data_IF_256826414738
#
_entry.id   IF_256826414738
#
_cell.length_a   1.000
_cell.length_b   1.000
_cell.length_c   1.000
_cell.angle_alpha   90.00
_cell.angle_beta   90.00
_cell.angle_gamma   90.00
#
_symmetry.space_group_name_H-M   'P 1'
#
loop_
_entity.id
_entity.type
_entity.pdbx_description
1 polymer ?
#
# COMPACT_ATOMS: atom_id res chain seq x y z
N UNK A 1 -24.24 24.08 -11.14
CA UNK A 1 -23.84 23.06 -11.81
C UNK A 1 -24.51 21.46 -11.17
N UNK A 2 -24.16 21.16 -9.81
CA UNK A 2 -24.23 20.12 -8.82
C UNK A 2 -26.05 20.27 -8.96
N UNK A 3 -26.65 21.34 -8.84
CA UNK A 3 -28.12 21.15 -8.61
C UNK A 3 -29.24 20.53 -9.73
N UNK A 4 -28.37 20.77 -10.73
CA UNK A 4 -28.89 20.57 -12.12
C UNK A 4 -28.51 19.02 -12.46
N UNK A 5 -27.36 18.33 -12.92
CA UNK A 5 -26.50 17.16 -12.99
C UNK A 5 -26.66 16.18 -11.75
N UNK A 6 -27.18 16.03 -10.78
CA UNK A 6 -26.72 15.02 -9.68
C UNK A 6 -27.64 13.77 -9.89
N UNK A 7 -28.92 14.24 -10.86
CA UNK A 7 -30.03 12.88 -10.83
C UNK A 7 -28.86 12.09 -11.90
N UNK A 8 -28.65 12.76 -13.00
CA UNK A 8 -28.26 11.97 -14.13
C UNK A 8 -26.76 11.55 -13.31
N UNK A 9 -25.96 11.76 -12.22
CA UNK A 9 -24.67 11.29 -12.17
C UNK A 9 -25.11 10.13 -11.25
N UNK A 10 -25.73 10.47 -10.61
CA UNK A 10 -26.57 9.10 -9.64
C UNK A 10 -27.74 8.37 -10.31
N UNK A 11 -28.19 8.36 -11.31
CA UNK A 11 -28.57 7.67 -11.61
C UNK A 11 -28.03 6.31 -12.70
N UNK A 12 -26.91 7.43 -13.71
CA UNK A 12 -25.62 6.44 -14.18
C UNK A 12 -24.34 5.81 -13.70
N UNK A 13 -24.12 5.82 -12.69
CA UNK A 13 -23.75 5.68 -11.33
C UNK A 13 -24.25 4.41 -10.82
N UNK A 14 -25.84 4.28 -10.52
CA UNK A 14 -26.16 3.37 -9.95
C UNK A 14 -26.10 2.21 -10.92
N UNK A 15 -26.93 2.72 -12.15
CA UNK A 15 -27.38 1.73 -13.17
C UNK A 15 -26.08 0.89 -13.36
N UNK A 16 -24.85 1.57 -13.95
CA UNK A 16 -24.01 1.07 -13.66
C UNK A 16 -23.16 -0.06 -13.01
N UNK A 17 -23.44 -0.08 -12.49
CA UNK A 17 -22.88 -0.91 -10.95
C UNK A 17 -23.83 -1.46 -10.25
N UNK A 18 -25.19 -1.28 -10.28
CA UNK A 18 -26.21 -2.17 -9.56
C UNK A 18 -26.19 -3.77 -9.21
N UNK A 19 -25.38 -4.04 -10.51
CA UNK A 19 -25.34 -5.59 -10.90
C UNK A 19 -24.10 -6.05 -10.37
N UNK A 20 -23.01 -5.35 -9.56
CA UNK A 20 -21.85 -6.17 -9.02
C UNK A 20 -22.40 -6.42 -8.04
N UNK A 21 -21.75 -7.65 -7.64
CA UNK A 21 -21.93 -7.85 -6.00
C UNK A 21 -20.63 -7.24 -5.34
N UNK A 22 -19.81 -6.55 -5.97
CA UNK A 22 -18.92 -6.31 -4.67
C UNK A 22 -18.85 -4.59 -4.64
N UNK A 23 -20.14 -4.06 -4.89
CA UNK A 23 -20.50 -3.09 -4.14
C UNK A 23 -21.68 -3.35 -3.25
N UNK A 24 -21.20 -2.80 -1.75
CA UNK A 24 -21.86 -3.53 -0.52
C UNK A 24 -22.97 -2.44 0.23
N UNK A 25 -22.37 -0.78 -0.33
CA UNK A 25 -22.91 0.59 0.14
C UNK A 25 -22.53 1.51 -1.14
N UNK A 26 -23.17 2.64 -1.43
CA UNK A 26 -23.71 3.29 -1.91
C UNK A 26 -22.59 4.91 -0.89
N UNK A 27 -21.45 5.91 -1.27
CA UNK A 27 -21.38 6.73 -0.60
C UNK A 27 -21.51 8.09 -1.50
N UNK A 28 -22.36 8.77 -0.83
CA UNK A 28 -22.82 10.25 -1.24
C UNK A 28 -21.76 10.82 -0.98
N UNK A 29 -20.70 11.17 -0.85
CA UNK A 29 -19.67 12.25 -1.14
C UNK A 29 -18.38 11.58 -0.07
N UNK A 30 -17.47 12.44 0.19
CA UNK A 30 -16.48 12.61 1.14
C UNK A 30 -16.29 13.85 1.81
N UNK A 31 -15.47 13.81 3.25
CA UNK A 31 -15.81 15.10 3.66
C UNK A 31 -16.67 17.04 3.39
N UNK A 32 -17.97 16.38 3.09
CA UNK A 32 -18.42 17.22 3.14
C UNK A 32 -19.18 18.05 4.62
N UNK A 33 -18.60 19.18 4.43
CA UNK A 33 -18.74 20.18 5.10
C UNK A 33 -19.73 20.75 5.49
N UNK A 34 -20.61 21.50 6.47
CA UNK A 34 -21.53 22.34 6.58
C UNK A 34 -21.21 23.65 7.26
N UNK A 35 -19.78 23.77 7.62
CA UNK A 35 -19.05 24.39 7.86
C UNK A 35 -18.02 25.48 6.88
N UNK A 36 -17.73 24.96 5.90
CA UNK A 36 -17.02 25.32 4.58
C UNK A 36 -18.13 26.22 3.84
N UNK A 37 -17.61 27.74 3.70
CA UNK A 37 -17.80 28.71 2.39
C UNK A 37 -17.70 27.93 1.62
N UNK A 38 -17.87 26.81 0.81
CA UNK A 38 -18.17 26.48 -0.73
C UNK A 38 -18.98 27.52 -0.84
N UNK A 39 -18.21 28.07 -1.63
CA UNK A 39 -19.41 29.37 -2.69
C UNK A 39 -20.41 29.51 -1.61
N UNK A 40 -21.72 30.07 -2.20
CA UNK A 40 -22.72 30.89 -1.16
C UNK A 40 -23.49 29.64 -0.65
N UNK A 41 -23.19 28.76 -0.41
CA UNK A 41 -24.25 27.63 0.20
C UNK A 41 -24.45 27.44 1.87
N UNK A 42 -25.55 27.65 2.63
CA UNK A 42 -25.88 27.60 3.85
C UNK A 42 -25.42 26.11 4.23
N UNK A 43 -24.73 25.86 5.64
CA UNK A 43 -25.03 24.67 5.94
C UNK A 43 -26.58 24.29 6.05
N UNK A 44 -27.63 24.46 5.88
CA UNK A 44 -29.26 23.91 5.52
C UNK A 44 -29.12 23.31 4.51
N UNK A 45 -28.57 24.45 3.54
CA UNK A 45 -28.74 23.97 1.86
C UNK A 45 -27.95 22.66 1.74
N UNK A 46 -26.43 22.94 2.17
CA UNK A 46 -26.00 21.10 1.94
C UNK A 46 -26.39 20.43 2.81
N UNK A 47 -27.23 20.23 3.70
CA UNK A 47 -28.16 19.25 4.44
C UNK A 47 -29.28 18.85 3.30
N UNK A 48 -29.79 19.82 2.82
CA UNK A 48 -30.88 19.78 1.87
C UNK A 48 -30.14 19.03 0.75
N UNK A 49 -29.10 19.61 0.49
CA UNK A 49 -28.51 18.75 -0.89
C UNK A 49 -27.94 17.10 -0.85
N UNK A 50 -27.54 16.72 0.21
CA UNK A 50 -26.99 15.59 0.86
C UNK A 50 -28.48 14.95 0.91
N UNK A 51 -29.58 14.97 1.61
CA UNK A 51 -30.59 14.66 1.61
C UNK A 51 -31.42 14.00 0.74
N UNK A 52 -31.56 15.10 -0.83
CA UNK A 52 -31.94 15.34 -1.86
C UNK A 52 -31.24 13.68 -2.60
N UNK A 53 -29.87 13.74 -2.55
CA UNK A 53 -29.43 12.95 -3.24
C UNK A 53 -29.21 11.56 -2.65
N UNK A 54 -29.15 11.43 -1.26
CA UNK A 54 -29.71 9.92 -0.50
C UNK A 54 -31.22 9.70 -1.04
N UNK A 55 -32.27 10.41 -1.10
CA UNK A 55 -33.70 9.56 -1.80
C UNK A 55 -33.17 9.71 -3.14
N UNK A 56 -32.96 9.98 -4.15
CA UNK A 56 -32.25 10.00 -5.06
C UNK A 56 -31.72 8.23 -5.46
N UNK A 57 -31.00 7.90 -4.86
CA UNK A 57 -30.01 7.06 -4.52
C UNK A 57 -30.89 5.59 -3.73
N UNK A 58 -31.51 5.97 -2.77
CA UNK A 58 -32.59 5.08 -2.01
C UNK A 58 -33.99 4.43 -3.03
N UNK A 59 -34.26 5.71 -4.06
CA UNK A 59 -35.38 5.19 -5.22
C UNK A 59 -34.82 4.50 -6.42
N UNK A 60 -33.48 4.64 -6.64
CA UNK A 60 -33.24 3.66 -7.13
C UNK A 60 -32.44 2.34 -7.10
N UNK A 61 -31.52 2.37 -5.70
CA UNK A 61 -31.34 1.03 -4.77
C UNK A 61 -31.43 0.91 -3.37
N UNK A 62 -32.93 0.39 -2.99
CA UNK A 62 -33.16 0.12 -1.53
C UNK A 62 -32.47 -0.78 -0.99
N UNK A 63 -31.92 -1.87 -1.50
CA UNK A 63 -31.37 -2.81 -0.68
C UNK A 63 -29.86 -2.69 -0.36
N UNK A 64 -29.11 -1.40 -0.96
CA UNK A 64 -27.87 -1.03 -0.25
C UNK A 64 -27.56 0.12 0.71
N UNK A 65 -27.09 -0.43 1.82
CA UNK A 65 -27.11 0.89 2.62
C UNK A 65 -26.52 2.04 1.92
N UNK A 66 -26.86 3.12 2.08
CA UNK A 66 -25.60 5.09 2.09
C UNK A 66 -24.80 4.62 2.86
N UNK A 67 -23.71 5.44 2.55
CA UNK A 67 -22.38 6.34 3.97
C UNK A 67 -22.68 7.70 3.38
N UNK A 68 -21.40 8.25 3.92
CA UNK A 68 -20.67 9.26 3.78
C UNK A 68 -19.46 9.55 4.62
N UNK A 69 -18.14 9.83 4.03
CA UNK A 69 -16.87 9.86 4.80
C UNK A 69 -17.00 11.39 5.37
N UNK A 70 -16.80 11.53 6.84
CA UNK A 70 -16.61 12.66 7.63
C UNK A 70 -15.69 12.64 8.41
N UNK A 71 -15.14 13.94 8.27
CA UNK A 71 -13.40 13.87 9.18
C UNK A 71 -13.67 14.51 10.06
N UNK A 72 -14.43 15.51 10.53
CA UNK A 72 -15.02 16.46 11.86
C UNK A 72 -16.26 16.14 12.44
N UNK A 73 -15.94 15.69 13.38
CA UNK A 73 -17.02 15.11 14.62
C UNK A 73 -17.45 16.22 15.52
N UNK A 74 -18.58 16.21 14.94
CA UNK A 74 -19.12 17.62 16.28
C UNK A 74 -20.15 18.64 15.29
N UNK A 75 -21.16 19.39 16.16
CA UNK A 75 -21.77 20.16 15.58
C UNK A 75 -22.69 19.69 14.30
N UNK A 76 -22.56 20.58 13.16
CA UNK A 76 -23.20 20.52 12.26
C UNK A 76 -23.20 18.98 11.57
N UNK A 77 -21.97 18.37 12.02
CA UNK A 77 -22.27 16.97 11.04
C UNK A 77 -23.03 16.32 11.45
N UNK A 78 -24.03 15.75 12.84
CA UNK A 78 -25.18 15.20 13.33
C UNK A 78 -26.04 15.40 12.21
N UNK A 79 -26.04 16.05 11.95
CA UNK A 79 -27.21 16.47 10.69
C UNK A 79 -27.04 15.52 9.42
N UNK A 80 -25.52 15.42 8.81
CA UNK A 80 -25.20 15.04 7.62
C UNK A 80 -25.03 13.40 8.03
N UNK A 81 -24.95 13.24 9.45
CA UNK A 81 -24.84 11.73 9.65
C UNK A 81 -26.17 10.80 9.87
N UNK A 82 -26.87 11.75 10.15
CA UNK A 82 -28.59 11.74 10.67
C UNK A 82 -29.22 11.03 8.49
N UNK A 83 -28.61 11.12 7.38
CA UNK A 83 -28.80 11.03 6.60
C UNK A 83 -28.71 10.01 5.86
N UNK A 84 -27.85 9.40 6.62
CA UNK A 84 -26.69 7.76 5.67
C UNK A 84 -27.54 6.66 6.65
N UNK A 85 -27.17 5.56 6.41
CA UNK A 85 -27.85 4.35 7.13
C UNK A 85 -26.62 4.06 7.80
N UNK A 86 -24.97 4.21 7.29
CA UNK A 86 -23.56 3.63 7.62
C UNK A 86 -22.85 4.80 7.95
N UNK A 87 -22.22 5.21 8.96
CA UNK A 87 -21.89 6.72 9.42
C UNK A 87 -20.35 6.38 9.01
N UNK A 88 -20.08 6.94 7.97
CA UNK A 88 -18.42 6.65 7.81
C UNK A 88 -17.89 8.13 8.32
N UNK A 89 -16.27 7.71 8.98
CA UNK A 89 -15.64 8.45 10.27
C UNK A 89 -14.07 8.52 9.38
N UNK A 90 -13.40 9.96 9.16
CA UNK A 90 -12.21 9.96 8.51
C UNK A 90 -11.19 10.19 9.53
N UNK A 91 -10.12 9.35 9.43
CA UNK A 91 -8.92 9.64 10.53
C UNK A 91 -9.49 9.52 11.99
N UNK A 92 -10.59 10.00 12.63
CA UNK A 92 -10.90 10.18 14.25
C UNK A 92 -11.42 8.74 14.70
N UNK A 93 -11.06 7.59 14.33
CA UNK A 93 -10.81 5.96 14.43
C UNK A 93 -12.01 5.86 15.15
N UNK A 94 -11.73 5.40 16.14
CA UNK A 94 -12.76 4.87 16.83
C UNK A 94 -13.25 5.80 18.02
N UNK A 95 -13.57 6.87 17.58
CA UNK A 95 -14.43 7.83 18.93
C UNK A 95 -15.75 7.45 19.08
N UNK A 96 -16.05 6.73 20.05
CA UNK A 96 -16.85 6.13 20.42
C UNK A 96 -17.67 7.06 20.97
N UNK A 97 -17.48 8.85 21.11
CA UNK A 97 -17.71 9.81 21.21
C UNK A 97 -18.87 10.23 19.86
N UNK A 98 -18.59 9.38 19.57
CA UNK A 98 -19.90 9.81 17.78
C UNK A 98 -20.92 8.82 18.80
N UNK A 99 -22.32 9.70 19.41
CA UNK A 99 -23.44 9.60 19.83
C UNK A 99 -24.31 9.06 18.49
N UNK A 100 -24.52 8.09 17.71
CA UNK A 100 -24.75 7.46 16.76
C UNK A 100 -25.75 5.95 16.92
N UNK A 101 -26.64 5.79 16.45
CA UNK A 101 -27.44 4.07 16.74
C UNK A 101 -26.78 3.58 15.82
N UNK A 102 -26.18 4.06 14.84
CA UNK A 102 -26.07 3.54 13.70
C UNK A 102 -24.85 2.91 13.42
N UNK A 103 -24.43 1.65 12.59
CA UNK A 103 -23.20 1.31 12.44
C UNK A 103 -22.18 2.23 12.03
N UNK A 104 -21.18 2.18 12.48
CA UNK A 104 -19.60 3.35 12.39
C UNK A 104 -18.98 1.91 11.31
N UNK A 105 -18.13 3.13 10.41
CA UNK A 105 -16.71 2.67 10.00
C UNK A 105 -15.90 3.57 9.53
N UNK A 106 -13.96 3.42 9.56
CA UNK A 106 -13.64 3.96 9.19
C UNK A 106 -13.40 4.40 7.33
N UNK A 107 -14.14 5.41 6.93
CA UNK A 107 -14.12 5.14 5.72
C UNK A 107 -12.89 5.79 5.17
N UNK A 108 -11.77 6.72 6.02
CA UNK A 108 -10.75 7.11 5.41
C UNK A 108 -10.03 7.08 6.70
N UNK A 109 -8.47 6.73 7.23
CA UNK A 109 -7.99 6.28 7.79
C UNK A 109 -6.44 6.06 8.21
N UNK A 110 -5.58 6.06 9.21
CA UNK A 110 -4.44 5.93 8.98
C UNK A 110 -3.55 7.26 8.79
N UNK A 111 -3.01 7.18 7.25
CA UNK A 111 -2.36 8.18 7.13
C UNK A 111 -0.67 8.59 7.56
N UNK A 112 -0.52 6.93 8.05
CA UNK A 112 0.84 6.59 8.08
C UNK A 112 1.99 7.08 6.87
N UNK A 113 3.17 7.68 7.66
CA UNK A 113 4.14 7.74 7.07
C UNK A 113 5.34 6.80 6.75
N UNK A 114 5.94 6.14 5.65
CA UNK A 114 7.04 5.82 5.30
C UNK A 114 6.91 5.55 4.13
N UNK A 115 8.59 4.88 3.78
CA UNK A 115 9.34 4.63 2.77
C UNK A 115 10.28 3.52 2.29
N UNK A 116 9.42 2.74 1.45
CA UNK A 116 10.16 1.42 1.69
C UNK A 116 11.90 1.35 1.76
N UNK A 117 11.95 0.00 2.12
CA UNK A 117 13.40 0.04 2.55
C UNK A 117 14.54 1.06 3.46
N UNK A 118 13.88 2.03 3.46
CA UNK A 118 14.21 3.02 4.68
C UNK A 118 13.86 2.62 6.42
N UNK A 119 14.98 2.64 7.07
CA UNK A 119 15.09 2.52 8.48
C UNK A 119 15.09 3.88 9.72
N UNK A 120 15.68 5.04 9.58
CA UNK A 120 16.19 5.71 10.07
C UNK A 120 15.38 7.22 9.26
N UNK A 121 15.10 8.37 9.92
CA UNK A 121 14.59 9.42 9.22
C UNK A 121 15.63 9.61 7.74
N UNK A 122 15.75 10.19 6.71
CA UNK A 122 16.32 10.72 5.71
C UNK A 122 15.84 11.85 5.47
N UNK A 123 16.38 12.68 5.83
CA UNK A 123 15.68 14.29 5.82
C UNK A 123 16.74 14.99 4.44
N UNK A 124 17.57 14.47 3.91
CA UNK A 124 18.67 14.65 2.31
C UNK A 124 17.51 14.09 1.33
N UNK A 125 17.40 12.75 1.53
CA UNK A 125 16.48 12.26 0.43
C UNK A 125 15.02 12.53 0.41
N UNK A 126 14.41 13.01 1.31
CA UNK A 126 13.11 13.45 2.15
C UNK A 126 12.31 11.83 1.94
N UNK A 127 12.61 10.76 2.86
CA UNK A 127 12.19 9.25 3.26
C UNK A 127 11.72 9.09 4.73
N UNK A 128 10.90 8.86 5.16
CA UNK A 128 10.10 8.29 6.43
C UNK A 128 11.06 6.63 6.91
N UNK A 129 11.30 6.56 7.94
CA UNK A 129 11.38 5.02 8.25
C UNK A 129 10.18 4.36 7.74
N UNK A 130 10.50 2.71 7.69
CA UNK A 130 9.59 1.85 7.30
C UNK A 130 8.92 1.79 8.77
N UNK A 131 9.24 1.34 9.50
CA UNK A 131 8.54 1.32 10.60
C UNK A 131 7.51 1.81 10.71
N UNK A 132 6.59 1.00 11.37
CA UNK A 132 5.18 2.03 11.68
C UNK A 132 4.99 2.85 13.28
N UNK A 133 5.65 4.19 13.04
CA UNK A 133 6.04 4.92 14.48
C UNK A 133 5.90 6.66 13.69
N UNK A 134 5.55 6.78 12.76
CA UNK A 134 5.11 8.29 12.14
C UNK A 134 4.02 7.97 11.34
N UNK A 135 2.96 9.02 11.97
CA UNK A 135 1.73 9.71 10.88
C UNK A 135 1.87 11.41 10.98
N UNK A 136 0.99 11.45 9.74
CA UNK A 136 0.79 13.37 10.05
C UNK A 136 -0.31 13.66 11.34
N UNK A 137 -0.16 15.15 11.51
CA UNK A 137 -0.84 15.42 12.97
C UNK A 137 -2.11 15.07 13.02
N UNK A 138 -2.94 14.96 11.65
CA UNK A 138 -4.27 14.51 12.20
C UNK A 138 -5.00 13.05 11.71
N UNK A 139 -3.45 12.24 11.31
CA UNK A 139 -3.81 10.81 11.08
C UNK A 139 -3.27 9.41 12.01
N UNK A 140 -3.44 8.49 12.31
CA UNK A 140 -2.40 7.69 13.48
C UNK A 140 -1.61 6.67 12.58
N UNK A 141 -0.63 6.17 13.01
CA UNK A 141 0.03 4.64 12.76
C UNK A 141 -1.09 3.59 12.40
N UNK A 142 -0.85 3.08 11.77
CA UNK A 142 -1.35 1.98 11.25
C UNK A 142 -1.76 0.87 11.82
N UNK A 143 -0.79 0.36 13.32
CA UNK A 143 -1.23 -0.37 14.22
C UNK A 143 -2.04 0.05 15.49
N UNK A 144 -2.30 1.76 15.82
CA UNK A 144 -3.08 2.45 16.16
C UNK A 144 -4.51 2.27 15.56
N UNK A 145 -4.68 2.52 14.20
CA UNK A 145 -6.01 2.21 13.82
C UNK A 145 -6.17 0.90 13.69
N UNK A 146 -5.71 -0.03 13.25
CA UNK A 146 -6.23 -1.67 12.99
C UNK A 146 -6.26 -1.87 14.52
N UNK A 147 -5.91 -1.28 15.53
CA UNK A 147 -5.84 -1.84 16.97
C UNK A 147 -7.54 -0.92 17.22
N UNK A 148 -7.51 -0.13 17.16
CA UNK A 148 -8.92 0.99 17.25
C UNK A 148 -10.30 0.21 16.60
N UNK A 149 -10.28 0.09 15.41
CA UNK A 149 -11.61 -0.42 15.37
C UNK A 149 -11.24 -2.21 15.36
N UNK A 150 -10.47 -2.62 15.66
CA UNK A 150 -10.66 -4.33 16.54
C UNK A 150 -11.22 -4.03 18.08
N UNK A 151 -10.86 -3.17 18.63
CA UNK A 151 -11.64 -2.55 20.01
C UNK A 151 -12.97 -2.12 19.98
N UNK A 152 -13.41 -1.57 19.02
CA UNK A 152 -14.72 -1.33 19.11
C UNK A 152 -16.22 -2.37 18.38
N UNK A 153 -17.03 -2.50 19.32
CA UNK A 153 -18.29 -3.46 18.88
C UNK A 153 -18.87 -2.85 17.62
N UNK A 154 -19.03 -1.52 17.62
CA UNK A 154 -19.96 -0.78 16.95
C UNK A 154 -19.19 -0.47 15.14
N UNK A 155 -18.06 -0.53 15.00
CA UNK A 155 -17.14 -0.56 14.31
C UNK A 155 -17.14 -1.82 12.95
N UNK A 156 -17.52 -1.60 11.69
CA UNK A 156 -17.85 -2.48 10.54
C UNK A 156 -16.48 -2.47 9.67
N UNK A 157 -14.75 -1.99 10.62
CA UNK A 157 -13.81 -2.26 10.08
C UNK A 157 -13.63 -0.95 9.33
N UNK A 158 -12.28 -0.82 8.54
CA UNK A 158 -11.75 0.71 8.18
C UNK A 158 -10.80 0.12 6.75
N UNK A 159 -11.06 1.45 6.06
CA UNK A 159 -10.31 1.87 4.65
C UNK A 159 -9.64 2.96 5.06
N UNK A 160 -8.02 2.62 4.60
CA UNK A 160 -6.65 2.70 4.80
C UNK A 160 -6.56 4.01 3.60
N UNK A 161 -6.27 5.14 4.46
CA UNK A 161 -5.66 5.91 3.17
C UNK A 161 -4.01 6.16 3.57
N UNK A 162 -3.33 5.54 2.37
CA UNK A 162 -3.69 4.82 0.96
C UNK A 162 -3.13 3.76 1.00
N UNK A 163 -3.75 3.00 0.11
CA UNK A 163 -3.33 1.56 -0.81
C UNK A 163 -2.09 1.95 -1.44
N UNK A 164 -2.23 2.92 -2.38
CA UNK A 164 -0.58 3.64 -3.17
C UNK A 164 -0.43 4.69 -2.75
N UNK A 165 0.94 4.80 -2.70
CA UNK A 165 1.45 5.96 -3.10
C UNK A 165 1.50 7.12 -4.29
N UNK A 166 1.28 8.02 -4.80
CA UNK A 166 0.32 8.77 -5.66
C UNK A 166 1.07 10.16 -5.36
N UNK A 167 1.26 10.72 -6.85
CA UNK A 167 1.65 11.86 -7.41
C UNK A 167 0.86 12.99 -6.62
N UNK A 168 1.36 14.13 -6.01
CA UNK A 168 1.15 15.14 -5.34
C UNK A 168 0.70 14.78 -4.04
N UNK A 169 0.16 16.12 -3.17
CA UNK A 169 0.66 15.77 -1.63
C UNK A 169 1.68 15.12 -0.57
N UNK A 170 3.03 15.35 -1.27
CA UNK A 170 4.40 15.39 -0.48
C UNK A 170 4.58 15.67 0.85
N UNK A 171 3.10 15.19 1.80
CA UNK A 171 3.44 15.67 3.35
C UNK A 171 3.87 14.58 3.78
N UNK A 172 5.02 15.17 4.59
CA UNK A 172 4.62 16.18 5.29
C UNK A 172 6.34 17.44 5.10
N UNK A 173 6.48 16.78 4.05
CA UNK A 173 7.81 17.78 3.44
C UNK A 173 7.17 18.80 2.73
N UNK A 174 6.25 18.64 2.10
CA UNK A 174 5.93 19.89 1.46
C UNK A 174 6.29 20.76 0.73
N UNK A 175 7.79 20.41 -0.05
CA UNK A 175 8.54 21.10 -0.91
C UNK A 175 8.94 20.10 -1.75
N UNK A 176 9.95 21.01 -2.66
CA UNK A 176 10.99 20.24 -3.91
C UNK A 176 11.98 19.64 -3.57
N UNK A 177 12.03 18.12 -4.17
CA UNK A 177 11.81 17.91 -4.95
C UNK A 177 10.93 16.36 -4.29
N UNK A 178 10.13 16.19 -3.00
CA UNK A 178 9.06 15.64 -2.87
C UNK A 178 7.87 15.94 -3.33
N UNK A 179 7.16 14.98 -4.55
CA UNK A 179 6.30 15.33 -5.41
C UNK A 179 5.62 13.95 -5.04
N UNK A 180 5.97 13.28 -4.52
CA UNK A 180 4.42 11.96 -4.04
C UNK A 180 4.02 11.59 -2.37
N UNK A 181 3.08 11.54 -2.39
CA UNK A 181 2.66 11.23 -1.02
C UNK A 181 3.52 9.96 -0.69
N UNK A 182 3.39 9.90 1.09
CA UNK A 182 4.21 8.60 1.75
C UNK A 182 2.96 7.78 2.70
N UNK A 183 1.88 7.95 2.23
CA UNK A 183 0.95 7.48 3.02
C UNK A 183 0.48 5.88 2.35
N UNK A 184 1.05 5.27 1.15
CA UNK A 184 1.01 4.35 0.61
C UNK A 184 1.16 3.35 1.54
N UNK A 185 0.40 1.81 1.10
CA UNK A 185 0.60 0.40 2.19
C UNK A 185 1.89 0.03 1.07
N UNK A 186 1.94 0.37 -0.50
CA UNK A 186 2.73 -0.38 -1.54
C UNK A 186 3.32 1.62 -1.69
N UNK A 187 4.58 1.92 -2.45
CA UNK A 187 4.97 2.27 -3.14
C UNK A 187 4.20 2.96 -4.72
N UNK A 188 4.48 3.82 -5.30
CA UNK A 188 4.40 4.27 -6.77
C UNK A 188 4.31 3.42 -8.07
N UNK A 189 5.64 2.63 -7.61
CA UNK A 189 6.00 1.55 -8.26
C UNK A 189 5.10 0.11 -7.80
N UNK A 190 3.71 -0.07 -6.44
CA UNK A 190 3.31 -0.92 -6.76
C UNK A 190 4.29 -2.15 -5.04
N UNK A 191 5.44 -1.54 -4.82
CA UNK A 191 6.41 -2.50 -4.33
C UNK A 191 5.72 -2.57 -2.75
N UNK A 192 5.71 -3.53 -2.33
CA UNK A 192 5.11 -3.53 -0.95
C UNK A 192 5.98 -2.93 0.36
N UNK A 193 5.69 -1.77 1.29
CA UNK A 193 6.61 -1.64 1.88
C UNK A 193 5.94 -2.17 3.15
N UNK A 194 6.90 -1.98 4.60
CA UNK A 194 7.09 -3.20 5.16
C UNK A 194 5.75 -3.31 5.71
N UNK A 195 4.82 -1.89 6.54
CA UNK A 195 3.18 -1.98 6.75
C UNK A 195 2.59 -2.72 5.99
N UNK A 196 2.67 -2.85 4.39
CA UNK A 196 1.67 -3.83 3.72
C UNK A 196 2.06 -5.21 4.97
N UNK A 197 2.59 -5.67 5.60
CA UNK A 197 3.18 -6.88 5.90
C UNK A 197 2.12 -7.16 7.08
N UNK A 198 2.34 -5.85 7.78
CA UNK A 198 1.47 -5.91 9.16
C UNK A 198 -0.26 -6.22 8.71
N UNK A 199 -0.48 -4.91 7.89
CA UNK A 199 -1.89 -5.56 7.21
C UNK A 199 -2.18 -6.80 6.68
N UNK A 200 -1.50 -7.04 6.42
CA UNK A 200 -1.55 -8.79 5.53
C UNK A 200 -1.43 -9.50 7.28
N UNK A 201 -0.38 -9.31 8.24
CA UNK A 201 -0.73 -10.52 9.41
C UNK A 201 -1.85 -10.28 10.17
N UNK A 202 -2.61 -8.98 10.01
CA UNK A 202 -3.63 -8.65 10.60
C UNK A 202 -5.27 -9.15 9.71
N UNK A 203 -5.28 -8.97 8.35
CA UNK A 203 -6.52 -9.60 7.77
C UNK A 203 -6.02 -10.57 6.94
N UNK A 204 -5.41 -11.43 6.36
CA UNK A 204 -5.03 -12.61 5.80
C UNK A 204 -5.08 -13.39 6.77
N UNK A 205 -5.55 -14.92 6.55
CA UNK A 205 -5.72 -16.34 7.17
C UNK A 205 -4.09 -16.80 6.77
N UNK A 206 -3.96 -16.86 5.80
CA UNK A 206 -2.84 -17.79 5.43
C UNK A 206 -2.00 -17.93 6.09
N UNK A 207 -0.93 -18.17 7.13
CA UNK A 207 0.18 -18.22 7.84
C UNK A 207 1.33 -17.18 7.04
N UNK A 208 1.63 -16.23 7.68
CA UNK A 208 2.85 -15.65 7.32
C UNK A 208 3.87 -14.61 8.28
N UNK A 209 4.80 -14.59 8.15
CA UNK A 209 5.80 -13.80 8.56
C UNK A 209 6.66 -13.10 8.00
N UNK A 210 7.08 -11.90 8.56
CA UNK A 210 8.19 -10.98 7.62
C UNK A 210 9.16 -10.20 8.60
N UNK A 211 10.26 -10.01 8.04
CA UNK A 211 11.40 -9.43 9.01
C UNK A 211 11.44 -7.92 8.33
N UNK A 212 11.41 -6.62 9.29
CA UNK A 212 12.32 -6.01 9.18
C UNK A 212 13.15 -5.30 9.69
N UNK A 213 14.38 -4.79 9.76
CA UNK A 213 15.03 -3.91 8.69
C UNK A 213 15.29 -5.04 8.29
N UNK A 214 15.60 -4.88 7.05
CA UNK A 214 16.77 -5.75 6.10
C UNK A 214 17.84 -6.12 6.79
N UNK A 215 18.82 -7.05 6.28
CA UNK A 215 19.78 -7.80 7.16
C UNK A 215 21.57 -7.53 6.66
N UNK A 216 21.06 -5.90 6.47
CA UNK A 216 22.36 -4.95 5.78
C UNK A 216 22.97 -4.08 6.53
N UNK A 217 23.74 -3.86 7.47
CA UNK A 217 24.19 -3.30 8.23
C UNK A 217 25.59 -3.04 8.65
N UNK A 218 26.32 -1.83 9.22
CA UNK A 218 27.27 -2.03 8.98
C UNK A 218 28.01 -2.13 10.61
N UNK A 219 27.20 -1.67 11.58
CA UNK A 219 27.11 -1.98 12.92
C UNK A 219 26.25 -1.89 13.44
N UNK A 220 26.06 -2.17 15.17
CA UNK A 220 25.31 -1.68 16.26
C UNK A 220 24.51 -2.44 16.53
N UNK A 221 23.54 -2.44 17.36
CA UNK A 221 22.00 -2.94 17.74
C UNK A 221 21.07 -2.50 17.11
N UNK A 222 20.33 -3.60 16.49
CA UNK A 222 19.03 -3.13 15.18
C UNK A 222 17.92 -3.91 15.91
N UNK A 223 16.71 -2.93 15.68
CA UNK A 223 16.19 -3.34 16.00
C UNK A 223 14.65 -4.07 15.35
N UNK A 224 14.77 -5.35 15.11
CA UNK A 224 14.15 -6.04 14.12
C UNK A 224 12.88 -6.29 14.84
N UNK A 225 11.68 -6.54 14.51
CA UNK A 225 10.83 -6.30 14.13
C UNK A 225 9.94 -7.84 13.17
N UNK A 226 9.22 -8.18 13.96
CA UNK A 226 8.53 -9.71 12.77
C UNK A 226 7.08 -8.78 13.01
N UNK A 227 6.25 -8.83 11.53
CA UNK A 227 5.05 -9.14 11.63
C UNK A 227 4.80 -10.58 11.21
N UNK A 228 3.48 -10.86 11.97
CA UNK A 228 3.19 -12.33 11.69
C UNK A 228 1.70 -12.94 12.66
N UNK A 229 0.57 -13.52 11.72
CA UNK A 229 -0.22 -14.40 11.97
C UNK A 229 0.06 -15.75 13.18
N UNK A 230 0.77 -16.35 12.95
CA UNK A 230 1.29 -17.08 13.69
C UNK A 230 1.30 -17.39 15.13
N UNK A 231 0.74 -18.35 16.03
CA UNK A 231 1.01 -18.61 17.26
C UNK A 231 1.67 -18.66 18.16
N UNK A 232 2.91 -18.39 17.52
CA UNK A 232 4.20 -18.08 18.03
C UNK A 232 5.15 -17.53 17.36
N UNK A 233 5.98 -16.52 17.09
CA UNK A 233 7.62 -17.01 16.41
C UNK A 233 8.70 -16.60 17.12
N UNK A 234 9.74 -17.24 16.12
CA UNK A 234 11.08 -17.52 16.77
C UNK A 234 12.18 -16.60 15.73
N UNK A 235 13.18 -16.26 16.18
CA UNK A 235 14.39 -15.61 15.08
C UNK A 235 15.34 -16.14 15.62
N UNK A 236 16.04 -16.37 14.53
CA UNK A 236 17.39 -16.69 14.84
C UNK A 236 18.41 -15.98 13.64
N UNK A 237 19.73 -15.53 14.58
CA UNK A 237 20.62 -14.83 13.70
C UNK A 237 21.96 -15.90 13.49
N UNK A 238 22.42 -16.17 12.24
CA UNK A 238 23.48 -17.51 12.42
C UNK A 238 23.15 -18.94 12.49
N UNK A 239 22.20 -19.24 12.55
CA UNK A 239 21.97 -20.50 13.33
C UNK A 239 21.63 -20.15 15.02
N UNK A 240 21.76 -19.29 15.65
CA UNK A 240 21.25 -19.47 16.78
C UNK A 240 20.48 -18.80 17.10
N UNK A 241 19.19 -19.40 18.50
CA UNK A 241 17.90 -18.97 18.79
C UNK A 241 18.31 -17.33 19.27
N UNK A 242 17.41 -16.50 19.11
CA UNK A 242 17.50 -15.50 19.88
C UNK A 242 16.21 -14.86 20.55
N UNK A 243 15.23 -15.86 20.67
CA UNK A 243 14.30 -16.38 21.65
C UNK A 243 13.19 -17.10 20.76
N UNK A 244 12.36 -17.67 21.42
CA UNK A 244 10.51 -17.84 20.91
C UNK A 244 9.55 -16.72 22.04
N UNK A 245 8.60 -16.04 20.56
CA UNK A 245 7.47 -15.33 21.59
C UNK A 245 6.37 -16.04 20.92
N UNK A 246 5.45 -15.56 21.85
CA UNK A 246 4.39 -16.10 21.64
C UNK A 246 3.39 -14.89 21.61
N UNK A 247 1.87 -15.07 20.72
CA UNK A 247 1.07 -14.33 20.27
C UNK A 247 0.62 -12.97 21.07
N UNK A 248 0.52 -13.38 22.43
CA UNK A 248 0.28 -12.69 23.91
C UNK A 248 1.44 -11.99 24.28
N UNK A 249 2.95 -11.83 23.30
CA UNK A 249 4.10 -11.34 23.36
C UNK A 249 4.09 -9.89 22.21
N UNK A 250 3.21 -10.36 21.54
CA UNK A 250 3.29 -9.23 20.51
C UNK A 250 2.74 -8.01 20.95
N UNK A 251 3.73 -6.91 20.25
CA UNK A 251 3.42 -5.03 21.05
C UNK A 251 2.34 -4.76 20.66
N UNK A 252 1.91 -3.08 20.77
CA UNK A 252 1.28 -2.52 20.57
C UNK A 252 1.02 -2.12 18.97
N UNK A 253 2.65 -2.36 18.04
CA UNK A 253 2.40 -2.19 16.68
C UNK A 253 2.43 -3.43 16.12
N UNK A 254 1.55 -4.57 16.51
CA UNK A 254 1.45 -5.66 16.09
C UNK A 254 2.54 -6.27 15.69
N UNK A 255 3.71 -6.21 16.47
CA UNK A 255 5.00 -6.61 15.85
C UNK A 255 5.59 -7.81 17.43
N UNK A 256 6.52 -8.22 17.21
CA UNK A 256 7.44 -8.99 17.74
C UNK A 256 8.59 -8.40 17.69
N UNK A 257 9.46 -7.98 18.45
CA UNK A 257 10.27 -7.02 18.73
C UNK A 257 11.54 -7.36 19.69
N UNK A 258 12.89 -6.88 18.62
CA UNK A 258 14.10 -7.52 19.23
C UNK A 258 15.06 -7.23 19.19
N UNK A 259 16.06 -6.77 19.97
CA UNK A 259 17.28 -5.77 19.81
C UNK A 259 18.24 -6.89 19.49
N UNK A 260 18.86 -6.66 18.28
CA UNK A 260 20.08 -8.28 17.96
C UNK A 260 20.95 -7.33 17.85
N UNK A 261 22.34 -7.50 18.70
CA UNK A 261 23.92 -6.86 17.58
C UNK A 261 23.95 -7.35 16.28
N UNK A 262 24.12 -6.78 15.44
CA UNK A 262 24.55 -7.20 14.11
C UNK A 262 25.76 -7.70 14.18
N UNK A 263 25.40 -9.26 13.23
CA UNK A 263 26.30 -9.90 13.07
C UNK A 263 25.91 -10.24 11.23
N UNK A 264 27.19 -9.62 10.86
CA UNK A 264 26.68 -10.58 9.22
C UNK A 264 26.61 -11.77 9.10
N UNK A 265 25.74 -12.22 7.63
CA UNK A 265 25.35 -13.51 8.28
C UNK A 265 23.76 -13.85 7.38
N UNK A 266 22.74 -14.59 8.00
CA UNK A 266 21.49 -14.95 7.58
C UNK A 266 20.93 -14.93 9.05
N UNK A 267 19.52 -13.74 9.04
CA UNK A 267 18.76 -13.85 9.89
C UNK A 267 17.45 -14.32 9.62
N UNK A 268 16.89 -15.55 10.13
CA UNK A 268 15.63 -16.26 10.33
C UNK A 268 14.52 -15.92 11.01
N UNK A 269 13.54 -15.84 10.65
CA UNK A 269 12.25 -15.62 11.34
C UNK A 269 11.25 -17.14 10.81
N UNK A 270 10.87 -17.39 12.05
CA UNK A 270 10.06 -18.74 11.69
C UNK A 270 8.98 -18.44 12.70
N UNK A 271 7.71 -18.88 12.04
CA UNK A 271 6.35 -19.38 12.67
C UNK A 271 6.00 -20.21 12.91
N UNK A 272 4.81 -20.79 13.69
CA UNK A 272 4.61 -22.20 14.15
C UNK A 272 3.10 -21.85 14.32
N UNK A 273 2.46 -22.44 14.16
CA UNK A 273 1.25 -22.93 14.71
C UNK A 273 0.78 -22.87 16.23
N UNK A 274 -0.60 -23.41 16.53
CA UNK A 274 -0.37 -23.78 17.89
C UNK A 274 -0.25 -25.29 18.62
N UNK A 275 0.53 -26.41 17.52
CA UNK A 275 0.49 -26.95 18.03
C UNK A 275 1.98 -27.30 18.05
N UNK A 276 2.67 -26.00 17.35
CA UNK A 276 4.16 -26.11 17.65
C UNK A 276 4.95 -26.34 15.78
N UNK A 277 4.06 -26.80 15.19
CA UNK A 277 4.55 -27.34 13.39
C UNK A 277 5.24 -25.56 12.91
N UNK A 278 6.43 -25.52 12.25
CA UNK A 278 6.32 -24.52 11.19
C UNK A 278 5.56 -24.17 9.97
N UNK A 279 5.17 -23.44 10.04
CA UNK A 279 3.77 -22.71 9.32
C UNK A 279 4.18 -21.98 8.31
N UNK A 280 5.43 -20.50 8.58
CA UNK A 280 5.72 -19.84 7.58
C UNK A 280 7.45 -19.61 7.83
N UNK A 281 7.96 -19.01 7.06
CA UNK A 281 9.03 -18.43 7.39
C UNK A 281 10.05 -17.35 6.38
N UNK A 282 10.63 -16.70 6.84
CA UNK A 282 11.12 -15.30 6.02
C UNK A 282 12.55 -15.46 6.40
N UNK A 283 13.36 -15.17 5.32
CA UNK A 283 14.81 -15.39 5.41
C UNK A 283 15.59 -14.13 4.62
N UNK A 284 16.66 -13.81 5.77
CA UNK A 284 17.28 -12.25 5.11
C UNK A 284 18.76 -12.56 5.02
N UNK A 285 19.52 -12.22 4.08
CA UNK A 285 21.01 -12.16 4.26
C UNK A 285 21.91 -10.90 4.10
N UNK A 286 22.56 -10.74 4.59
CA UNK A 286 23.28 -9.71 4.50
C UNK A 286 24.64 -9.90 3.41
N UNK A 287 23.68 -8.82 2.11
CA UNK A 287 24.12 -7.98 0.57
C UNK A 287 25.37 -7.88 0.80
N UNK A 288 26.41 -8.56 -0.15
CA UNK A 288 27.41 -8.01 -0.80
C UNK A 288 27.59 -6.94 -1.45
N UNK A 289 28.63 -6.48 -2.29
CA UNK A 289 28.38 -5.23 -3.47
C UNK A 289 27.58 -5.73 -4.31
N UNK A 290 26.79 -4.91 -4.92
CA UNK A 290 26.04 -4.98 -6.28
C UNK A 290 27.02 -5.63 -7.36
N UNK A 291 26.13 -7.02 -7.96
CA UNK A 291 27.37 -7.40 -8.88
C UNK A 291 25.98 -7.66 -10.34
N UNK A 292 24.95 -7.57 -10.18
CA UNK A 292 24.43 -8.24 -11.55
C UNK A 292 22.47 -7.81 -11.02
N UNK A 293 22.08 -7.63 -12.56
CA UNK A 293 20.42 -7.46 -12.35
C UNK A 293 20.03 -8.25 -12.77
N UNK A 294 18.86 -8.74 -12.06
CA UNK A 294 17.97 -10.15 -12.46
C UNK A 294 16.69 -9.42 -12.72
N UNK A 295 15.50 -9.71 -13.55
CA UNK A 295 14.04 -9.05 -13.99
C UNK A 295 13.25 -10.18 -14.03
N UNK A 296 12.10 -9.97 -13.21
CA UNK A 296 10.93 -10.29 -12.79
C UNK A 296 9.80 -9.51 -13.50
N UNK A 297 8.31 -10.68 -14.06
CA UNK A 297 7.27 -9.81 -14.36
C UNK A 297 6.08 -9.91 -14.05
N UNK A 298 5.23 -9.03 -13.76
CA UNK A 298 4.08 -9.82 -12.66
C UNK A 298 3.41 -11.13 -13.72
N UNK A 299 3.32 -11.12 -15.26
CA UNK A 299 3.04 -12.18 -16.13
C UNK A 299 3.71 -12.48 -16.98
N UNK A 300 3.52 -13.82 -17.23
CA UNK A 300 4.29 -14.55 -18.06
C UNK A 300 3.91 -14.52 -19.87
N UNK A 301 2.94 -13.99 -19.77
CA UNK A 301 2.24 -13.16 -21.24
C UNK A 301 1.05 -12.51 -21.19
N UNK A 302 1.19 -11.48 -22.24
CA UNK A 302 0.11 -10.38 -22.45
C UNK A 302 -0.54 -10.34 -23.95
N UNK A 303 -1.79 -9.88 -24.01
CA UNK A 303 -2.89 -10.32 -24.66
C UNK A 303 -2.86 -9.09 -25.61
N UNK A 304 -2.52 -9.80 -27.16
CA UNK A 304 -2.22 -8.58 -27.82
C UNK A 304 -3.35 -7.94 -28.77
N UNK A 305 -4.67 -8.87 -28.47
CA UNK A 305 -5.89 -7.97 -29.18
C UNK A 305 -6.23 -6.86 -28.08
N UNK A 306 -5.86 -6.40 -26.41
CA UNK A 306 -5.88 -5.51 -25.79
C UNK A 306 -4.93 -4.73 -25.79
N UNK A 307 -5.08 -3.42 -25.15
CA UNK A 307 -4.33 -2.38 -24.61
C UNK A 307 -3.26 -3.25 -23.53
N UNK A 308 -2.68 -4.30 -23.21
CA UNK A 308 -2.06 -5.27 -22.27
C UNK A 308 -0.86 -4.44 -21.77
N UNK A 309 -0.24 -4.17 -20.58
CA UNK A 309 0.65 -4.12 -20.33
C UNK A 309 1.49 -4.78 -19.59
N UNK A 310 2.87 -4.86 -19.16
CA UNK A 310 3.54 -6.00 -18.17
C UNK A 310 4.65 -5.25 -17.39
N UNK A 311 4.57 -5.35 -16.43
CA UNK A 311 5.46 -4.72 -15.36
C UNK A 311 6.65 -5.46 -15.08
N UNK A 312 7.91 -5.08 -15.44
CA UNK A 312 8.90 -5.35 -15.08
C UNK A 312 9.75 -4.79 -14.14
N UNK A 313 10.06 -5.81 -12.81
CA UNK A 313 10.31 -5.53 -11.69
C UNK A 313 12.24 -5.54 -12.07
N UNK A 314 13.22 -5.10 -11.48
CA UNK A 314 14.67 -5.02 -11.69
C UNK A 314 15.23 -4.83 -10.42
N UNK A 315 15.45 -6.11 -10.07
CA UNK A 315 16.75 -6.17 -8.78
C UNK A 315 17.88 -6.01 -8.97
N UNK A 316 18.71 -5.06 -8.10
CA UNK A 316 20.52 -5.33 -8.13
C UNK A 316 20.17 -6.21 -7.10
N UNK A 317 21.36 -6.97 -7.41
CA UNK A 317 21.57 -8.36 -6.39
C UNK A 317 23.06 -8.32 -6.43
N UNK A 318 23.85 -9.05 -5.58
CA UNK A 318 25.14 -9.31 -5.49
C UNK A 318 25.11 -10.67 -6.37
N UNK A 319 26.65 -10.83 -5.84
CA UNK A 319 26.97 -12.63 -6.60
C UNK A 319 26.14 -13.42 -5.88
N UNK A 320 25.92 -13.39 -4.62
CA UNK A 320 25.31 -14.65 -4.34
C UNK A 320 23.55 -14.71 -5.07
N UNK A 321 23.62 -13.05 -4.95
CA UNK A 321 21.81 -13.46 -5.48
C UNK A 321 20.98 -12.43 -4.38
N UNK A 322 21.81 -12.26 -3.55
CA UNK A 322 20.45 -11.27 -2.83
C UNK A 322 20.57 -9.96 -3.14
N UNK A 323 18.97 -9.45 -2.90
CA UNK A 323 19.30 -7.96 -3.10
C UNK A 323 19.80 -7.61 -2.14
N UNK A 324 20.21 -5.88 -3.05
CA UNK A 324 21.17 -5.04 -2.21
C UNK A 324 20.15 -3.70 -1.97
N UNK A 325 19.78 -3.83 -0.66
CA UNK A 325 18.49 -2.90 0.11
C UNK A 325 19.10 -1.08 -0.55
N UNK A 326 20.17 -1.07 -0.39
CA UNK A 326 21.26 0.17 -0.15
C UNK A 326 21.63 0.53 -1.61
N UNK A 327 21.20 0.01 -2.63
CA UNK A 327 21.95 0.19 -3.92
C UNK A 327 20.82 1.25 -4.45
N UNK A 328 21.66 2.37 -5.59
CA UNK A 328 20.79 2.83 -5.80
C UNK A 328 21.56 3.16 -7.76
N UNK A 329 22.12 2.06 -8.14
CA UNK A 329 22.62 2.04 -9.55
C UNK A 329 21.35 2.73 -10.79
N UNK A 330 22.20 2.84 -11.05
CA UNK A 330 21.27 3.55 -12.46
C UNK A 330 20.63 2.72 -13.87
N UNK A 331 20.08 2.11 -14.16
CA UNK A 331 19.27 1.20 -14.73
C UNK A 331 18.77 1.70 -16.04
N UNK A 332 19.19 1.20 -17.11
CA UNK A 332 18.79 1.33 -18.57
C UNK A 332 17.99 0.36 -19.38
N UNK A 333 17.01 0.28 -19.64
CA UNK A 333 16.01 -0.70 -19.88
C UNK A 333 16.33 -0.66 -21.92
N UNK A 334 16.22 -1.55 -22.23
CA UNK A 334 15.69 -2.06 -23.70
C UNK A 334 14.66 -2.97 -23.80
N UNK A 335 14.35 -3.02 -24.85
CA UNK A 335 13.32 -3.59 -25.12
C UNK A 335 13.29 -4.03 -26.84
N UNK A 336 12.61 -5.37 -27.12
CA UNK A 336 12.40 -5.60 -28.51
C UNK A 336 10.92 -6.51 -28.94
N UNK A 337 10.64 -6.23 -29.72
CA UNK A 337 8.70 -6.51 -29.83
C UNK A 337 7.83 -5.96 -28.68
N UNK A 338 8.39 -4.61 -28.44
CA UNK A 338 7.48 -3.45 -27.21
C UNK A 338 8.05 -2.84 -27.52
N UNK A 339 7.02 -1.38 -26.37
CA UNK A 339 7.78 0.02 -26.54
C UNK A 339 7.64 0.22 -24.96
N UNK A 340 9.13 0.45 -24.11
CA UNK A 340 8.77 1.22 -23.16
C UNK A 340 7.64 2.35 -22.66
N UNK A 341 6.83 2.08 -21.75
CA UNK A 341 5.85 3.44 -21.54
C UNK A 341 6.18 3.70 -20.10
N UNK A 342 6.80 4.02 -19.51
CA UNK A 342 7.77 4.17 -18.01
C UNK A 342 8.78 3.55 -17.30
N UNK A 343 9.42 4.35 -16.50
CA UNK A 343 10.05 3.74 -15.39
C UNK A 343 10.11 4.82 -14.08
N UNK A 344 9.66 3.98 -13.10
CA UNK A 344 9.69 4.53 -11.68
C UNK A 344 10.83 4.04 -10.87
N UNK A 345 11.19 4.25 -9.32
CA UNK A 345 11.70 3.45 -8.64
C UNK A 345 11.05 3.78 -7.13
N UNK A 346 9.90 4.42 -6.93
CA UNK A 346 9.04 4.24 -5.61
C UNK A 346 8.89 5.21 -4.66
N UNK A 347 10.55 5.33 -5.23
CA UNK A 347 10.86 7.34 -4.02
C UNK A 347 10.01 8.16 -4.29
N UNK A 348 9.22 8.86 -3.11
CA UNK A 348 8.79 9.87 -3.28
C UNK A 348 9.22 10.92 -3.24
N UNK A 349 10.59 11.41 -3.38
CA UNK A 349 11.14 12.55 -4.24
C UNK A 349 12.41 12.53 -5.20
N UNK A 350 12.21 11.05 -6.03
CA UNK A 350 12.35 11.39 -7.50
C UNK A 350 12.17 12.06 -8.47
N UNK A 351 13.48 12.58 -9.07
CA UNK A 351 13.16 13.77 -9.95
C UNK A 351 13.77 13.28 -11.05
N UNK A 352 14.23 11.87 -11.69
CA UNK A 352 13.91 11.47 -13.05
C UNK A 352 12.59 11.39 -13.94
N UNK A 353 13.02 11.31 -14.87
CA UNK A 353 11.90 11.62 -15.97
C UNK A 353 10.97 10.10 -16.08
N UNK A 354 10.30 9.82 -16.01
CA UNK A 354 8.92 8.68 -15.47
C UNK A 354 8.51 8.47 -17.16
N UNK A 355 8.82 8.87 -18.53
CA UNK A 355 8.52 8.42 -19.72
C UNK A 355 9.61 7.76 -20.30
N UNK A 356 10.83 8.34 -19.21
CA UNK A 356 12.55 7.44 -19.90
C UNK A 356 12.66 5.64 -20.31
N UNK A 357 13.47 5.66 -20.36
CA UNK A 357 13.96 3.89 -20.52
C UNK A 357 14.82 4.08 -19.33
N UNK A 358 15.14 4.82 -18.42
CA UNK A 358 16.60 4.88 -17.49
C UNK A 358 15.76 5.19 -16.32
N UNK A 359 15.93 4.58 -14.87
CA UNK A 359 16.12 4.95 -14.14
C UNK A 359 16.70 4.47 -12.90
N UNK A 360 17.14 4.93 -11.79
CA UNK A 360 18.28 5.09 -10.59
C UNK A 360 17.52 3.84 -10.14
N UNK A 361 17.68 2.50 -9.49
CA UNK A 361 17.30 1.86 -8.26
C UNK A 361 16.79 2.82 -6.78
N UNK A 362 15.62 2.42 -6.42
CA UNK A 362 15.65 3.24 -5.31
C UNK A 362 15.64 1.59 -3.70
N UNK A 363 15.74 1.19 -3.03
CA UNK A 363 16.05 0.34 -1.87
C UNK A 363 16.61 -1.23 -2.64
N UNK A 364 17.83 -1.03 -3.73
CA UNK A 364 17.87 -2.03 -4.68
C UNK A 364 17.03 -2.56 -5.50
N UNK A 365 15.47 -1.74 -5.90
CA UNK A 365 14.58 -2.19 -7.19
C UNK A 365 14.35 -0.55 -7.98
N UNK A 366 13.99 -1.16 -9.20
CA UNK A 366 13.30 -0.33 -10.18
C UNK A 366 12.64 -1.26 -10.81
N UNK A 367 11.19 -0.86 -11.33
CA UNK A 367 9.61 -0.32 -12.51
C UNK A 367 10.41 -0.17 -13.72
N UNK A 368 9.83 -1.11 -14.73
CA UNK A 368 9.59 -0.59 -15.71
C UNK A 368 8.72 -1.23 -16.51
N UNK A 369 8.05 -0.24 -16.84
CA UNK A 369 6.38 -0.73 -17.80
C UNK A 369 6.55 -0.67 -19.08
N UNK A 370 6.14 -1.84 -20.03
CA UNK A 370 6.37 -2.51 -21.52
C UNK A 370 4.67 -3.09 -22.10
N UNK A 371 4.25 -1.78 -22.69
CA UNK A 371 3.47 -2.31 -23.90
C UNK A 371 3.49 -3.21 -25.17
N UNK A 372 2.96 -4.00 -25.60
CA UNK A 372 4.09 -4.94 -26.80
C UNK A 372 3.26 -4.21 -27.73
N UNK A 373 3.73 -4.47 -28.74
CA UNK A 373 3.96 -4.08 -30.47
C UNK A 373 2.69 -4.48 -31.34
N UNK A 374 1.51 -5.57 -31.04
CA UNK A 374 0.63 -6.18 -31.62
C UNK A 374 1.05 -7.41 -32.03
N UNK A 375 2.22 -7.61 -32.25
CA UNK A 375 2.37 -8.82 -33.23
C UNK A 375 2.94 -10.08 -32.25
N UNK A 376 2.11 -11.28 -32.60
CA UNK A 376 2.82 -12.79 -32.40
C UNK A 376 4.27 -12.52 -31.59
N UNK A 377 4.33 -13.17 -30.62
CA UNK A 377 6.21 -14.20 -30.63
C UNK A 377 6.42 -13.83 -28.92
N UNK A 378 7.39 -12.95 -28.90
CA UNK A 378 8.15 -12.93 -27.52
C UNK A 378 8.58 -11.07 -27.53
N UNK A 379 8.47 -10.43 -26.28
CA UNK A 379 8.97 -9.38 -25.98
C UNK A 379 10.32 -9.93 -25.15
N UNK A 380 11.29 -9.75 -25.22
CA UNK A 380 12.55 -9.36 -25.10
C UNK A 380 13.06 -7.90 -24.20
N UNK A 381 13.11 -8.16 -22.70
CA UNK A 381 13.35 -7.33 -22.27
C UNK A 381 14.95 -7.27 -21.33
N UNK A 382 15.59 -5.94 -21.59
CA UNK A 382 17.36 -6.55 -21.21
C UNK A 382 17.40 -5.11 -20.61
N UNK A 383 17.93 -5.20 -19.01
CA UNK A 383 18.36 -4.05 -18.36
C UNK A 383 20.04 -3.95 -17.99
N UNK A 384 20.40 -3.29 -18.12
CA UNK A 384 21.83 -2.56 -18.16
C UNK A 384 22.34 -1.92 -17.24
N UNK A 385 23.19 -1.92 -16.09
CA UNK A 385 24.27 -0.88 -15.08
C UNK A 385 25.40 -1.09 -15.53
N UNK A 386 26.41 0.33 -15.12
CA UNK A 386 27.60 0.48 -15.34
C UNK A 386 27.96 -0.67 -14.16
N UNK A 387 28.84 -1.46 -14.28
CA UNK A 387 29.55 -2.49 -13.79
C UNK A 387 28.59 -3.44 -13.26
N UNK A 388 27.71 -3.74 -13.63
CA UNK A 388 26.91 -5.01 -13.21
C UNK A 388 26.62 -6.04 -14.13
N UNK A 389 26.30 -7.47 -14.39
CA UNK A 389 26.02 -8.28 -15.30
C UNK A 389 24.80 -8.18 -15.92
N UNK A 390 24.59 -7.97 -16.50
CA UNK A 390 23.00 -7.21 -17.44
C UNK A 390 21.81 -8.48 -16.67
N UNK A 391 20.57 -7.71 -16.72
CA UNK A 391 19.30 -8.45 -16.54
C UNK A 391 18.76 -9.08 -17.85
N UNK A 392 18.11 -10.55 -17.95
CA UNK A 392 17.50 -9.87 -19.45
C UNK A 392 15.87 -11.14 -19.02
N UNK A 393 14.68 -10.96 -19.81
CA UNK A 393 13.35 -11.75 -19.64
C UNK A 393 12.82 -11.38 -20.56
N UNK A 394 11.72 -12.70 -21.15
CA UNK A 394 10.97 -12.98 -22.23
C UNK A 394 9.85 -12.95 -21.51
N UNK A 395 8.88 -12.02 -22.19
CA UNK A 395 7.39 -11.83 -22.13
C UNK A 395 6.42 -12.42 -23.50
N UNK A 396 5.82 -13.85 -23.23
CA UNK A 396 5.04 -14.25 -24.84
C UNK A 396 4.34 -13.12 -25.22
N UNK A 397 4.17 -13.19 -26.29
CA UNK A 397 2.64 -12.15 -26.64
C UNK A 397 2.12 -13.29 -27.36
N UNK A 398 0.68 -12.73 -27.82
CA UNK A 398 -0.34 -14.02 -28.16
C UNK A 398 -1.94 -13.37 -28.09
N UNK A 399 -2.72 -14.18 -28.64
CA UNK A 399 -4.04 -14.33 -28.11
C UNK A 399 -4.02 -14.99 -27.08
N UNK A 400 -4.12 -14.84 -25.71
CA UNK A 400 -4.08 -15.88 -24.43
C UNK A 400 -5.31 -15.07 -23.64
N UNK A 401 -6.40 -15.87 -23.46
CA UNK A 401 -7.03 -15.48 -21.67
C UNK A 401 -5.98 -16.26 -20.73
N UNK A 402 -5.80 -14.72 -20.05
CA UNK A 402 -4.68 -14.97 -19.15
C UNK A 402 -5.57 -15.47 -17.99
N UNK A 403 -5.26 -16.34 -17.52
CA UNK A 403 -5.87 -17.31 -16.09
C UNK A 403 -4.90 -16.03 -14.90
N UNK A 404 -5.84 -15.40 -14.36
CA UNK A 404 -5.33 -14.54 -13.17
C UNK A 404 -4.51 -15.18 -12.14
N UNK A 405 -3.59 -15.17 -12.49
CA UNK A 405 -2.69 -15.96 -10.97
C UNK A 405 -2.77 -14.51 -9.81
N UNK A 406 -3.44 -15.27 -8.82
CA UNK A 406 -3.35 -14.49 -7.70
C UNK A 406 -1.97 -13.92 -7.14
N UNK A 407 -1.59 -12.69 -6.84
CA UNK A 407 -0.37 -12.66 -6.43
C UNK A 407 -0.18 -12.99 -5.06
N UNK A 408 1.54 -13.91 -5.42
CA UNK A 408 1.50 -15.02 -4.18
C UNK A 408 2.02 -13.85 -2.60
#
# INVERSE_FOLDING_TARGET
YFTDHYAEVVTSTIHRDWNNPAVIMWSLGNEVRTNLTLGDYSSSEIVNVCTTVNSAVKALDATRPTTMGNNAPGGNLSALMAIVDVVGINYNGNNQTYQTDRPIYGSETTSALSSRGVYALDSENMAYPSYDNKAVSWGNTAAETVNAYLSSERSCGHFVWTGFDYIGEPTEWNKYPAKSSYFGIVDTCGFPKDIYFMYQSMWDSRPMIHILPHWTHESGNIDVWLYSNCASVELFLNGTSLGKKALSQRGTKNQYAYTVAYAAGTIVANGYDASGNLIAQDIQYTAGTPAKLALSSDKTAVNTASDDLVYITCDVLDKNGTLCPTASNSVTFTVVGGTIIGTDNGHGANVEKLSGSRHAAFSGKCLCVVKHDGASGAMKITATANGLTAGTISVTKGETTIAATAPA
#
